data_IF_096946964129
#
_entry.id   IF_096946964129
#
_cell.length_a   1.000
_cell.length_b   1.000
_cell.length_c   1.000
_cell.angle_alpha   90.00
_cell.angle_beta   90.00
_cell.angle_gamma   90.00
#
_symmetry.space_group_name_H-M   'P 1'
#
loop_
_entity.id
_entity.type
_entity.pdbx_description
1 polymer ?
#
# COMPACT_ATOMS: atom_id res chain seq x y z
N UNK A 1 -8.70 -22.05 -7.39
CA UNK A 1 -10.05 -21.45 -7.28
C UNK A 1 -10.23 -20.94 -5.94
N UNK A 2 -9.91 -19.15 -5.93
CA UNK A 2 -9.19 -18.43 -5.04
C UNK A 2 -10.66 -17.90 -4.56
N UNK A 3 -9.97 -18.28 -2.99
CA UNK A 3 -11.01 -17.69 -1.65
C UNK A 3 -11.01 -16.00 -1.74
N UNK A 4 -12.21 -15.51 -2.35
CA UNK A 4 -12.09 -13.98 -2.00
C UNK A 4 -13.60 -13.25 -1.68
N UNK A 5 -14.33 -14.23 -1.58
CA UNK A 5 -15.99 -13.74 -0.24
C UNK A 5 -15.96 -14.96 0.44
N UNK A 6 -14.84 -14.65 1.57
CA UNK A 6 -15.57 -15.03 3.15
C UNK A 6 -15.83 -14.25 4.19
N UNK A 7 -15.69 -12.73 3.43
CA UNK A 7 -16.36 -11.80 4.17
C UNK A 7 -17.53 -11.59 4.41
N UNK A 8 -17.59 -11.74 5.77
CA UNK A 8 -19.15 -11.20 6.66
C UNK A 8 -19.58 -10.38 5.90
N UNK A 9 -19.42 -9.10 5.17
CA UNK A 9 -19.93 -7.66 4.84
C UNK A 9 -20.34 -7.63 3.30
N UNK A 10 -21.48 -7.23 3.79
CA UNK A 10 -22.29 -7.03 2.07
C UNK A 10 -22.26 -6.06 1.73
N UNK A 11 -21.51 -4.56 2.59
CA UNK A 11 -21.52 -3.45 1.94
C UNK A 11 -20.04 -2.99 2.35
N UNK A 12 -19.68 -2.26 1.29
CA UNK A 12 -18.39 -1.35 1.50
C UNK A 12 -18.54 -0.62 2.73
N UNK A 13 -17.28 -0.76 3.14
CA UNK A 13 -16.90 0.11 4.25
C UNK A 13 -17.04 1.83 4.35
N UNK A 14 -18.40 2.01 4.71
CA UNK A 14 -18.42 3.57 5.23
C UNK A 14 -17.62 4.56 4.88
N UNK A 15 -16.52 4.17 6.00
CA UNK A 15 -15.37 4.99 6.60
C UNK A 15 -14.56 5.15 5.30
N UNK A 16 -14.41 4.31 4.33
CA UNK A 16 -13.34 4.48 3.17
C UNK A 16 -14.16 5.30 1.92
N UNK A 17 -13.84 6.65 1.88
CA UNK A 17 -14.46 7.32 0.99
C UNK A 17 -13.90 7.99 -0.46
N UNK A 18 -14.16 7.59 -1.54
CA UNK A 18 -13.47 8.66 -3.15
C UNK A 18 -13.87 9.73 -2.77
N UNK A 19 -12.71 9.89 -2.99
CA UNK A 19 -12.51 11.79 -3.02
C UNK A 19 -12.30 11.98 -4.42
N UNK A 20 -12.27 11.68 -5.42
CA UNK A 20 -11.93 11.73 -6.88
C UNK A 20 -12.63 12.94 -7.48
N UNK A 21 -13.35 13.15 -7.27
CA UNK A 21 -14.32 14.46 -7.48
C UNK A 21 -13.82 16.29 -7.04
N UNK A 22 -13.00 15.81 -6.08
CA UNK A 22 -12.43 16.35 -4.99
C UNK A 22 -11.11 17.26 -5.57
N UNK A 23 -9.94 15.78 -5.93
CA UNK A 23 -8.97 16.16 -6.15
C UNK A 23 -8.65 15.76 -7.74
N UNK A 24 -9.37 15.19 -8.56
CA UNK A 24 -8.76 14.54 -9.63
C UNK A 24 -7.82 15.55 -10.56
N UNK A 25 -7.98 16.17 -10.48
CA UNK A 25 -7.37 17.30 -10.94
C UNK A 25 -5.90 18.09 -10.04
N UNK A 26 -6.06 17.61 -9.09
CA UNK A 26 -4.78 18.02 -7.83
C UNK A 26 -4.06 17.62 -7.70
N UNK A 27 -3.23 17.62 -7.48
CA UNK A 27 -1.59 17.14 -6.65
C UNK A 27 -1.65 16.26 -5.53
N UNK A 28 -1.25 14.57 -5.30
CA UNK A 28 -1.13 14.07 -4.61
C UNK A 28 -1.10 14.56 -3.03
N UNK A 29 -0.03 16.04 -2.73
CA UNK A 29 0.01 16.36 -2.27
C UNK A 29 -0.56 16.77 -1.34
N UNK A 30 -2.20 17.72 -2.11
CA UNK A 30 -3.32 18.29 -1.93
C UNK A 30 -4.08 17.36 -0.79
N UNK A 31 -4.39 16.01 -1.79
CA UNK A 31 -5.13 15.13 -0.63
C UNK A 31 -4.26 14.93 0.26
N UNK A 32 -3.06 14.40 0.44
CA UNK A 32 -1.85 13.80 1.56
C UNK A 32 -2.63 14.73 2.73
N UNK A 33 -2.33 16.17 2.15
CA UNK A 33 -2.47 17.24 3.22
C UNK A 33 -3.72 16.79 3.81
N UNK A 34 -4.89 17.37 3.16
CA UNK A 34 -6.12 17.43 3.81
C UNK A 34 -7.25 16.21 4.25
N UNK A 35 -6.38 14.81 3.47
CA UNK A 35 -7.07 13.73 4.06
C UNK A 35 -5.95 13.47 6.20
N UNK A 36 -5.26 13.72 6.43
CA UNK A 36 -4.51 13.52 7.16
C UNK A 36 -4.65 15.07 8.82
N UNK A 37 -5.09 15.95 7.85
CA UNK A 37 -5.44 17.00 8.44
C UNK A 37 -6.95 16.41 8.71
N UNK A 38 -8.25 15.92 8.10
CA UNK A 38 -9.45 15.69 8.46
C UNK A 38 -9.11 14.41 9.76
N UNK A 39 -8.44 13.38 9.20
CA UNK A 39 -8.26 12.07 10.20
C UNK A 39 -7.96 12.90 11.61
N UNK A 40 -6.65 13.64 11.86
CA UNK A 40 -6.79 14.08 13.19
C UNK A 40 -7.34 14.68 13.91
N UNK A 41 -8.55 15.82 13.02
CA UNK A 41 -9.85 16.23 13.43
C UNK A 41 -10.66 15.39 14.22
N UNK A 42 -10.77 14.00 13.67
CA UNK A 42 -11.58 12.80 13.63
C UNK A 42 -11.50 11.78 14.36
N UNK A 43 -10.20 12.17 14.96
CA UNK A 43 -8.84 11.07 15.56
C UNK A 43 -8.79 10.04 15.29
N UNK A 44 -9.07 9.76 13.85
CA UNK A 44 -8.32 8.47 13.09
C UNK A 44 -7.56 8.31 13.15
N UNK A 45 -6.65 6.94 13.27
CA UNK A 45 -5.43 6.61 13.08
C UNK A 45 -4.39 7.58 14.16
N UNK A 46 -3.05 7.62 14.09
CA UNK A 46 -2.30 8.55 14.66
C UNK A 46 -1.45 9.41 14.39
N UNK A 47 -2.50 10.76 13.86
CA UNK A 47 -1.88 11.66 13.06
C UNK A 47 -0.92 11.61 12.20
N UNK A 48 -1.07 10.61 10.88
CA UNK A 48 -0.11 10.06 10.20
C UNK A 48 0.27 8.69 10.13
N UNK A 49 0.98 8.85 11.59
CA UNK A 49 1.85 7.50 12.14
C UNK A 49 1.18 6.16 11.77
N UNK A 50 1.92 5.16 10.55
CA UNK A 50 1.41 4.02 10.48
C UNK A 50 0.45 4.22 9.68
N UNK A 51 -0.09 4.81 8.92
CA UNK A 51 -1.11 5.07 8.21
C UNK A 51 -0.44 4.65 6.28
N UNK A 52 -1.25 3.82 6.14
CA UNK A 52 -0.54 2.51 5.18
C UNK A 52 -0.79 3.62 3.72
N UNK A 53 0.01 3.86 2.79
CA UNK A 53 -0.52 4.28 1.57
C UNK A 53 -0.39 3.48 0.37
N UNK A 54 -1.40 3.49 -0.12
CA UNK A 54 -1.17 2.36 -2.03
C UNK A 54 -1.53 3.84 -3.17
N UNK A 55 -0.40 3.24 -3.80
CA UNK A 55 -0.36 3.85 -5.19
C UNK A 55 -0.76 3.06 -6.27
N UNK A 56 -1.37 3.51 -7.37
CA UNK A 56 -1.45 2.77 -8.72
C UNK A 56 -0.79 4.07 -9.61
N UNK A 57 0.33 3.62 -10.25
CA UNK A 57 1.46 3.92 -11.02
C UNK A 57 1.21 3.83 -12.59
N UNK A 58 1.08 4.74 -13.69
CA UNK A 58 1.45 4.03 -14.91
C UNK A 58 2.84 4.38 -15.93
N UNK A 59 3.60 3.98 -14.61
CA UNK A 59 5.09 3.85 -14.98
C UNK A 59 4.96 2.18 -15.68
N UNK A 60 6.05 1.76 -16.17
CA UNK A 60 6.18 0.36 -16.72
C UNK A 60 6.31 -0.71 -15.52
N UNK A 61 6.69 -0.19 -14.56
CA UNK A 61 6.67 -1.16 -13.19
C UNK A 61 5.16 -1.12 -12.44
N UNK A 62 4.78 -0.01 -12.09
CA UNK A 62 3.30 -0.16 -11.68
C UNK A 62 2.34 -0.61 -12.85
N UNK A 63 2.13 -0.36 -14.23
CA UNK A 63 0.95 -1.02 -15.06
C UNK A 63 1.78 -2.22 -14.64
N UNK A 64 2.65 -3.03 -14.87
CA UNK A 64 3.07 -4.47 -14.80
C UNK A 64 2.39 -4.97 -13.71
N UNK A 65 2.77 -4.78 -12.18
CA UNK A 65 2.22 -4.77 -10.67
C UNK A 65 0.55 -4.89 -10.67
N UNK A 66 -0.13 -3.95 -11.19
CA UNK A 66 -1.37 -3.98 -11.22
C UNK A 66 -2.12 -4.62 -12.39
N UNK A 67 -1.73 -5.03 -13.24
CA UNK A 67 -2.05 -5.99 -14.59
C UNK A 67 -1.94 -7.52 -14.16
N UNK A 68 -0.38 -7.60 -13.68
CA UNK A 68 -0.69 -8.83 -12.52
C UNK A 68 -1.17 -9.09 -11.50
N UNK A 69 -2.13 -8.42 -10.73
CA UNK A 69 -2.96 -8.53 -9.88
C UNK A 69 -4.45 -8.73 -10.68
N UNK A 70 -4.55 -8.87 -11.59
CA UNK A 70 -5.89 -9.00 -12.72
C UNK A 70 -6.41 -10.49 -11.55
N UNK A 71 -5.54 -11.23 -11.91
CA UNK A 71 -6.12 -12.40 -10.80
C UNK A 71 -6.35 -12.76 -9.63
N UNK A 72 -6.15 -12.04 -8.57
CA UNK A 72 -6.93 -11.22 -7.38
C UNK A 72 -8.30 -10.63 -7.59
N UNK A 73 -8.47 -10.46 -8.78
CA UNK A 73 -10.06 -9.72 -8.83
C UNK A 73 -11.24 -10.49 -9.71
N UNK A 74 -12.30 -10.97 -9.38
CA UNK A 74 -13.46 -11.26 -10.05
C UNK A 74 -13.77 -10.60 -10.97
N UNK A 75 -13.95 -9.45 -11.72
CA UNK A 75 -13.90 -9.26 -13.49
C UNK A 75 -12.38 -8.96 -13.97
N UNK A 76 -11.02 -9.74 -12.75
CA UNK A 76 -10.07 -9.69 -14.26
C UNK A 76 -9.57 -8.57 -14.71
N UNK A 77 -9.85 -7.31 -14.45
CA UNK A 77 -9.27 -6.09 -14.65
C UNK A 77 -8.33 -6.25 -13.56
N UNK A 78 -7.06 -5.06 -14.42
CA UNK A 78 -6.10 -4.69 -13.65
C UNK A 78 -6.34 -3.98 -11.97
N UNK A 79 -5.26 -4.29 -11.05
CA UNK A 79 -5.90 -3.74 -9.53
C UNK A 79 -5.89 -2.18 -9.97
N UNK A 80 -6.50 -1.30 -9.20
CA UNK A 80 -5.91 0.03 -8.99
C UNK A 80 -4.90 0.39 -8.22
N UNK A 81 -3.98 -0.73 -8.31
CA UNK A 81 -2.68 -0.37 -7.00
C UNK A 81 -1.06 -1.14 -7.51
N UNK A 82 -0.50 -0.47 -7.32
CA UNK A 82 1.09 -1.11 -7.71
C UNK A 82 1.69 -1.14 -6.73
N UNK A 83 1.29 -0.49 -5.83
CA UNK A 83 2.42 0.02 -4.67
C UNK A 83 1.92 0.07 -3.44
N UNK A 84 3.06 0.02 -2.37
CA UNK A 84 2.05 0.26 -0.53
C UNK A 84 3.31 0.81 0.16
N UNK A 85 3.13 1.91 0.87
CA UNK A 85 4.17 1.95 2.20
C UNK A 85 3.53 2.45 3.37
N UNK A 86 4.29 2.56 4.22
CA UNK A 86 3.51 3.07 5.45
C UNK A 86 4.32 4.73 5.98
N UNK A 87 3.53 5.75 6.50
CA UNK A 87 3.76 6.39 7.34
C UNK A 87 4.52 6.75 8.05
N UNK A 88 5.78 6.96 8.42
CA UNK A 88 6.85 6.91 9.74
C UNK A 88 6.96 7.82 10.31
N UNK A 89 6.01 9.45 9.83
CA UNK A 89 5.88 10.51 11.15
C UNK A 89 4.38 11.08 11.13
N UNK A 90 4.82 11.61 12.31
CA UNK A 90 3.17 12.71 12.68
C UNK A 90 2.79 14.04 12.23
N UNK A 91 1.93 14.19 11.48
CA UNK A 91 1.29 15.54 11.11
C UNK A 91 1.76 16.20 12.50
N UNK A 92 2.74 17.42 12.79
CA UNK A 92 2.70 18.41 14.09
C UNK A 92 2.54 19.60 13.68
N UNK A 93 1.96 19.89 12.81
CA UNK A 93 1.46 21.51 12.30
C UNK A 93 2.63 22.64 11.51
N UNK A 94 3.73 21.78 12.15
CA UNK A 94 5.23 22.28 11.87
C UNK A 94 5.82 22.01 10.50
N UNK A 95 5.78 20.55 10.29
CA UNK A 95 6.23 19.75 9.06
C UNK A 95 5.26 19.75 7.62
N UNK A 96 5.71 20.17 6.65
CA UNK A 96 5.31 19.71 5.32
C UNK A 96 4.41 18.57 5.27
N UNK A 97 3.73 18.44 4.63
CA UNK A 97 3.00 16.97 4.45
C UNK A 97 3.72 16.25 3.48
N UNK A 98 4.47 16.45 2.61
CA UNK A 98 5.20 15.96 1.82
C UNK A 98 6.40 15.79 1.88
N UNK A 99 7.44 16.32 3.34
CA UNK A 99 8.44 16.03 3.77
C UNK A 99 8.36 14.80 5.10
N UNK A 100 6.62 14.42 5.61
CA UNK A 100 6.43 13.43 6.13
C UNK A 100 7.45 12.06 5.81
N UNK A 101 8.19 11.49 6.45
CA UNK A 101 8.78 10.52 6.32
C UNK A 101 8.03 8.99 5.84
N UNK A 102 8.49 8.13 4.73
CA UNK A 102 7.88 6.95 4.81
C UNK A 102 8.93 5.89 4.89
N UNK A 103 8.08 4.58 4.53
CA UNK A 103 8.88 3.16 4.54
C UNK A 103 8.47 2.56 3.33
N UNK A 104 9.38 1.85 2.98
CA UNK A 104 8.80 0.90 1.86
C UNK A 104 9.68 -0.53 1.14
N UNK A 105 8.95 -1.22 0.35
CA UNK A 105 10.23 -2.05 -0.43
C UNK A 105 9.31 -1.94 -1.83
N UNK A 106 10.09 -0.79 -2.31
CA UNK A 106 9.75 -0.11 -3.97
C UNK A 106 10.27 -1.23 -5.13
N UNK A 107 9.76 -2.20 -5.84
CA UNK A 107 10.47 -2.27 -6.89
C UNK A 107 11.17 -1.60 -7.52
N UNK A 108 11.19 -0.22 -7.92
CA UNK A 108 11.87 0.48 -8.74
C UNK A 108 12.05 1.88 -7.75
N UNK A 109 13.14 1.89 -6.89
CA UNK A 109 13.01 2.86 -6.39
C UNK A 109 13.54 4.38 -6.73
N UNK A 110 12.11 5.36 -6.15
CA UNK A 110 12.18 6.42 -7.15
C UNK A 110 13.63 8.07 -5.98
N UNK A 111 14.18 6.91 -4.67
CA UNK A 111 15.28 8.03 -3.95
C UNK A 111 16.70 8.21 -5.09
N UNK A 112 16.60 7.11 -5.97
CA UNK A 112 17.63 7.58 -6.82
C UNK A 112 19.02 6.30 -5.94
N UNK A 113 18.61 5.57 -4.28
CA UNK A 113 19.29 4.58 -3.97
C UNK A 113 19.12 3.41 -4.02
N UNK A 114 19.81 2.56 -4.79
CA UNK A 114 19.43 1.19 -4.82
C UNK A 114 19.29 0.18 -3.40
N UNK A 115 17.76 -0.67 -3.66
CA UNK A 115 17.85 -1.21 -2.10
C UNK A 115 19.11 -2.16 -1.44
N UNK A 116 18.92 -2.25 -0.12
CA UNK A 116 20.06 -2.56 0.51
C UNK A 116 19.79 -3.94 1.09
N UNK A 117 20.55 -5.19 0.62
CA UNK A 117 20.05 -6.52 0.80
C UNK A 117 20.19 -6.20 2.71
N UNK A 118 20.96 -5.42 3.15
CA UNK A 118 21.34 -5.53 4.99
C UNK A 118 20.51 -4.89 5.27
N UNK A 119 19.29 -4.26 4.99
CA UNK A 119 17.74 -3.61 5.15
C UNK A 119 16.75 -4.20 4.82
N UNK A 120 16.92 -5.71 4.10
CA UNK A 120 15.77 -6.57 3.35
C UNK A 120 14.85 -5.70 2.48
N UNK A 121 15.99 -5.05 1.81
CA UNK A 121 15.10 -4.10 0.46
C UNK A 121 13.99 -2.58 0.94
N UNK A 122 14.35 -2.93 1.87
CA UNK A 122 13.58 -1.35 2.51
C UNK A 122 14.27 -0.17 3.12
N UNK A 123 13.64 0.46 2.00
CA UNK A 123 13.65 2.32 1.51
C UNK A 123 12.99 3.69 2.32
N UNK A 124 13.52 4.34 2.36
CA UNK A 124 13.29 5.09 2.96
C UNK A 124 13.11 6.34 2.05
N UNK A 125 12.03 7.06 2.51
CA UNK A 125 11.84 8.39 1.63
C UNK A 125 11.14 9.43 2.48
N UNK A 126 10.00 10.45 1.50
CA UNK A 126 9.26 11.15 2.27
C UNK A 126 8.07 11.13 0.89
N UNK A 127 6.75 11.70 1.66
CA UNK A 127 5.43 11.57 0.23
C UNK A 127 5.62 12.35 -0.90
N UNK A 128 6.81 13.31 -0.72
CA UNK A 128 7.07 13.62 -1.77
C UNK A 128 7.26 12.87 -3.52
N UNK A 129 8.05 11.63 -2.85
CA UNK A 129 8.15 10.89 -4.11
C UNK A 129 6.48 10.32 -4.88
N UNK A 130 5.51 10.26 -4.38
CA UNK A 130 4.15 10.47 -5.36
C UNK A 130 3.44 11.40 -5.00
N UNK A 131 3.95 12.77 -5.43
CA UNK A 131 3.33 13.89 -5.08
C UNK A 131 3.04 14.21 -6.72
N UNK A 132 3.51 13.12 -8.01
CA UNK A 132 3.16 13.53 -9.44
C UNK A 132 1.89 12.65 -9.51
N UNK A 133 0.70 13.43 -9.98
CA UNK A 133 -0.34 12.65 -10.54
C UNK A 133 -0.37 11.86 -11.64
N UNK A 134 0.46 12.64 -12.79
CA UNK A 134 0.42 12.04 -14.09
C UNK A 134 1.33 10.32 -13.69
N UNK A 135 1.76 10.51 -13.03
CA UNK A 135 2.82 8.81 -13.10
C UNK A 135 2.04 8.23 -11.80
N UNK A 136 1.46 9.13 -10.91
CA UNK A 136 0.75 8.19 -9.56
C UNK A 136 -0.74 9.01 -9.19
N UNK A 137 -1.18 7.94 -10.57
CA UNK A 137 -2.44 8.34 -11.18
C UNK A 137 -3.39 7.65 -9.89
N UNK A 138 -3.57 6.94 -9.32
CA UNK A 138 -4.17 6.38 -7.85
C UNK A 138 -3.50 6.75 -6.93
N UNK A 139 -4.35 7.28 -5.88
CA UNK A 139 -3.61 7.05 -4.57
C UNK A 139 -5.00 6.98 -3.58
N UNK A 140 -4.20 6.22 -2.34
CA UNK A 140 -5.28 6.43 -1.54
C UNK A 140 -4.55 6.34 -0.01
N UNK A 141 -4.86 6.69 1.40
CA UNK A 141 -4.48 6.58 2.47
C UNK A 141 -5.47 5.47 3.04
N UNK A 142 -5.15 4.45 4.00
CA UNK A 142 -5.46 3.83 4.95
C UNK A 142 -5.05 4.05 6.47
N UNK A 143 -6.00 3.96 7.41
CA UNK A 143 -5.80 4.39 8.70
C UNK A 143 -6.54 2.58 9.63
N UNK A 144 -5.80 2.37 10.55
CA UNK A 144 -5.98 1.58 11.54
C UNK A 144 -6.53 1.93 12.67
N UNK A 145 -6.96 1.74 13.37
CA UNK A 145 -7.40 2.28 14.68
C UNK A 145 -6.73 0.94 15.66
N UNK A 146 -5.42 2.46 16.41
CA UNK A 146 -4.44 1.72 17.80
C UNK A 146 -4.05 3.12 18.60
N UNK A 147 -3.05 2.48 19.53
CA UNK A 147 -2.82 3.39 20.75
C UNK A 147 -1.70 3.80 19.99
N UNK A 148 -1.92 5.19 21.02
CA UNK A 148 -0.33 5.81 20.50
C UNK A 148 0.84 4.96 20.86
N UNK A 149 0.90 4.25 21.99
CA UNK A 149 2.11 3.17 22.09
C UNK A 149 2.16 1.77 21.26
N UNK A 150 0.88 1.38 20.71
CA UNK A 150 0.87 0.35 19.39
C UNK A 150 1.63 1.32 18.02
N UNK A 151 1.41 2.46 17.91
CA UNK A 151 1.73 3.25 16.64
C UNK A 151 3.53 2.83 17.35
N UNK A 152 3.95 3.31 17.94
CA UNK A 152 5.35 4.06 18.27
C UNK A 152 5.95 2.21 17.59
N UNK A 153 5.59 1.10 18.66
CA UNK A 153 5.90 -0.13 18.87
C UNK A 153 6.29 -0.41 16.94
N UNK A 154 4.86 -0.44 16.32
CA UNK A 154 4.81 -0.33 14.81
C UNK A 154 5.93 0.22 14.11
N UNK A 155 6.06 1.57 14.32
CA UNK A 155 7.18 2.37 13.73
C UNK A 155 8.84 1.86 13.92
N UNK A 156 8.85 1.51 15.26
CA UNK A 156 10.25 0.73 15.69
C UNK A 156 10.07 -0.47 15.18
N UNK A 157 9.59 -1.82 15.00
CA UNK A 157 8.97 -2.66 14.39
C UNK A 157 9.82 -2.42 12.67
N UNK A 158 9.00 -1.51 12.14
CA UNK A 158 8.99 -1.32 10.65
C UNK A 158 10.54 -1.07 10.14
N UNK A 159 11.42 -0.38 11.32
CA UNK A 159 13.01 -0.31 10.81
C UNK A 159 13.76 -1.20 11.87
N UNK A 160 12.78 -2.50 11.96
CA UNK A 160 13.72 -3.82 12.42
C UNK A 160 13.66 -4.61 10.71
N UNK A 161 14.42 -3.99 10.18
CA UNK A 161 14.01 -5.22 9.05
C UNK A 161 14.26 -6.46 8.82
N UNK A 162 15.50 -6.80 9.83
CA UNK A 162 15.84 -8.28 9.39
C UNK A 162 14.65 -9.27 10.34
N UNK A 163 13.51 -8.39 10.80
CA UNK A 163 12.89 -9.67 11.69
C UNK A 163 12.33 -10.25 11.12
N UNK A 164 12.14 -11.87 11.73
CA UNK A 164 11.70 -12.57 10.63
C UNK A 164 11.67 -12.39 9.18
N UNK A 165 12.84 -12.50 8.92
CA UNK A 165 13.47 -12.57 7.50
C UNK A 165 13.17 -13.83 6.69
N UNK A 166 13.27 -15.04 7.23
CA UNK A 166 12.58 -16.45 7.17
C UNK A 166 11.16 -16.36 6.72
N UNK A 167 10.31 -15.56 6.91
CA UNK A 167 8.65 -15.50 6.52
C UNK A 167 9.15 -14.14 5.53
N UNK A 168 9.28 -13.07 6.07
CA UNK A 168 9.21 -12.49 5.08
C UNK A 168 10.83 -11.81 4.80
N UNK A 169 11.28 -12.96 3.65
CA UNK A 169 12.21 -12.68 2.72
C UNK A 169 12.24 -11.31 1.30
N UNK A 170 12.19 -9.85 1.53
CA UNK A 170 11.26 -9.29 0.84
C UNK A 170 12.57 -8.68 0.15
N UNK A 171 13.81 -9.34 -0.24
CA UNK A 171 14.72 -9.18 -1.14
C UNK A 171 14.09 -9.99 -1.68
N UNK A 172 14.35 -11.46 -1.56
CA UNK A 172 14.28 -12.84 -2.84
C UNK A 172 12.75 -11.88 -3.74
N UNK A 173 11.68 -11.49 -2.88
CA UNK A 173 10.46 -11.20 -3.61
C UNK A 173 10.79 -10.67 -4.86
N UNK A 174 11.20 -8.87 -3.89
CA UNK A 174 12.56 -7.94 -4.81
C UNK A 174 12.30 -8.24 -6.57
N UNK A 175 13.55 -9.27 -6.16
CA UNK A 175 14.68 -10.46 -7.00
C UNK A 175 13.84 -10.80 -8.33
N UNK A 176 12.49 -11.56 -7.44
CA UNK A 176 11.77 -12.50 -8.34
C UNK A 176 10.60 -10.98 -9.27
N UNK A 177 10.06 -10.29 -8.93
CA UNK A 177 9.58 -9.25 -9.16
C UNK A 177 10.24 -8.46 -10.38
N UNK A 178 11.62 -8.31 -9.90
CA UNK A 178 12.50 -7.66 -11.02
C UNK A 178 13.01 -8.55 -12.34
N UNK A 179 13.16 -9.96 -11.84
CA UNK A 179 12.80 -10.61 -13.09
C UNK A 179 11.68 -10.86 -13.80
N UNK A 180 10.72 -10.76 -12.92
CA UNK A 180 9.28 -10.84 -14.14
C UNK A 180 9.14 -9.72 -14.62
N UNK A 181 9.32 -7.99 -13.98
CA UNK A 181 9.61 -6.80 -14.94
C UNK A 181 10.60 -6.88 -16.11
N UNK A 182 11.54 -7.49 -16.33
CA UNK A 182 12.56 -7.12 -17.22
C UNK A 182 12.56 -8.36 -18.69
N UNK A 183 11.91 -9.71 -17.90
CA UNK A 183 12.01 -10.88 -18.92
C UNK A 183 10.65 -10.62 -20.12
N UNK A 184 10.17 -9.73 -20.15
CA UNK A 184 9.19 -8.87 -21.11
C UNK A 184 8.13 -10.11 -21.41
N UNK A 185 7.58 -11.05 -20.14
CA UNK A 185 6.54 -11.96 -20.13
C UNK A 185 6.97 -13.36 -20.46
N UNK A 186 8.00 -13.63 -20.19
CA UNK A 186 9.15 -15.01 -20.25
C UNK A 186 8.73 -15.56 -19.10
N UNK A 187 8.78 -14.69 -18.29
CA UNK A 187 8.45 -15.20 -16.66
C UNK A 187 6.84 -15.52 -16.46
N UNK A 188 6.46 -16.58 -15.50
CA UNK A 188 5.03 -16.50 -15.42
C UNK A 188 4.59 -14.93 -13.88
N UNK A 189 3.67 -15.14 -14.13
CA UNK A 189 3.10 -13.81 -12.89
C UNK A 189 3.39 -14.44 -12.06
N UNK A 190 4.13 -13.71 -10.97
CA UNK A 190 4.78 -14.01 -9.52
C UNK A 190 3.63 -14.40 -8.19
N UNK A 191 2.84 -14.06 -8.27
CA UNK A 191 1.23 -14.01 -7.49
C UNK A 191 1.16 -15.16 -8.19
N UNK A 192 0.88 -15.88 -9.33
CA UNK A 192 0.69 -17.17 -9.34
C UNK A 192 1.50 -18.57 -8.76
N UNK A 193 2.54 -18.03 -9.06
CA UNK A 193 3.31 -19.13 -7.85
C UNK A 193 3.46 -18.86 -6.26
N UNK A 194 2.66 -18.17 -6.07
CA UNK A 194 2.65 -17.61 -4.33
C UNK A 194 3.69 -16.89 -3.95
N UNK A 195 4.52 -16.40 -4.94
CA UNK A 195 5.29 -14.82 -4.37
C UNK A 195 4.63 -13.26 -4.40
N UNK A 196 4.31 -13.27 -3.04
CA UNK A 196 3.61 -12.06 -2.79
C UNK A 196 4.84 -10.93 -3.19
N UNK A 197 3.82 -9.19 -3.57
CA UNK A 197 4.22 -8.38 -3.67
C UNK A 197 5.06 -7.73 -2.10
N UNK A 198 6.41 -7.44 -2.55
CA UNK A 198 7.17 -7.08 -1.13
C UNK A 198 7.01 -6.19 -0.34
N UNK A 199 6.09 -4.93 -1.38
CA UNK A 199 5.69 -3.88 -0.91
C UNK A 199 4.54 -3.78 0.56
N UNK A 200 3.46 -4.70 -0.34
CA UNK A 200 2.55 -5.31 0.70
C UNK A 200 3.05 -6.32 1.73
N UNK A 201 3.90 -6.99 1.74
CA UNK A 201 4.40 -8.26 2.68
C UNK A 201 5.14 -7.62 3.24
N UNK A 202 5.94 -6.46 3.20
CA UNK A 202 6.52 -5.47 4.20
C UNK A 202 5.32 -4.34 5.21
N UNK A 203 4.15 -4.23 4.69
CA UNK A 203 2.47 -3.14 5.35
C UNK A 203 2.40 -4.51 6.48
N UNK A 204 2.23 -5.87 5.08
CA UNK A 204 1.88 -7.17 6.77
C UNK A 204 2.29 -7.58 7.74
N UNK A 205 3.90 -7.31 7.56
CA UNK A 205 5.13 -7.99 8.21
C UNK A 205 4.99 -6.88 9.77
N UNK A 206 4.64 -5.35 9.05
CA UNK A 206 4.90 -4.07 10.36
C UNK A 206 3.60 -4.88 11.36
N UNK A 207 2.25 -4.65 10.63
CA UNK A 207 1.06 -4.73 11.43
C UNK A 207 0.89 -6.59 12.19
N UNK A 208 1.62 -7.06 11.87
CA UNK A 208 1.80 -8.00 12.53
C UNK A 208 2.15 -8.14 13.86
N UNK A 209 2.72 -6.99 14.69
CA UNK A 209 3.46 -6.73 15.53
C UNK A 209 2.44 -5.98 16.88
N UNK A 210 1.18 -6.20 16.26
CA UNK A 210 -0.17 -5.89 16.67
C UNK A 210 -1.10 -7.21 16.56
N UNK A 211 -0.60 -8.07 16.11
CA UNK A 211 -1.68 -9.42 15.83
C UNK A 211 -2.56 -9.00 15.21
N UNK A 212 -2.39 -8.05 14.25
CA UNK A 212 -2.87 -7.89 12.69
C UNK A 212 -3.00 -8.80 11.67
N UNK A 213 -3.75 -9.22 11.57
CA UNK A 213 -4.10 -10.23 9.87
C UNK A 213 -4.17 -8.72 9.01
N UNK A 214 -3.31 -8.12 8.36
CA UNK A 214 -4.16 -7.08 7.73
C UNK A 214 -4.62 -7.74 5.84
N UNK A 215 -4.52 -8.80 6.12
CA UNK A 215 -4.72 -9.11 4.79
C UNK A 215 -5.86 -10.64 4.89
N UNK A 216 -6.55 -10.56 5.53
CA UNK A 216 -7.23 -11.83 5.65
C UNK A 216 -7.72 -12.72 4.37
N UNK A 217 -8.13 -11.64 3.10
CA UNK A 217 -8.53 -12.32 2.14
C UNK A 217 -6.83 -13.19 1.32
N UNK A 218 -6.26 -13.10 1.36
CA UNK A 218 -4.70 -13.36 0.84
C UNK A 218 -5.03 -15.04 1.73
N UNK A 219 -5.27 -16.13 0.25
CA UNK A 219 -4.43 -17.31 0.94
C UNK A 219 -3.12 -17.51 1.01
N UNK A 220 -2.25 -17.84 1.91
CA UNK A 220 -0.73 -18.59 2.66
C UNK A 220 -0.24 -17.25 1.92
N UNK A 221 -0.36 -15.57 2.88
CA UNK A 221 0.57 -15.15 2.84
C UNK A 221 0.68 -14.47 1.85
N UNK A 222 0.23 -14.75 0.04
CA UNK A 222 0.63 -14.26 -1.09
C UNK A 222 0.00 -12.74 -1.05
N UNK A 223 0.60 -11.93 -0.32
CA UNK A 223 0.01 -10.41 -0.18
C UNK A 223 -0.09 -9.43 -1.27
N UNK A 224 -0.24 -8.65 -1.44
CA UNK A 224 -0.87 -7.81 -2.63
C UNK A 224 -1.42 -6.26 -2.33
N UNK A 225 -0.93 -5.34 -2.74
CA UNK A 225 -1.84 -4.20 -2.75
C UNK A 225 -3.03 -4.12 -2.96
N UNK A 226 -3.76 -4.57 -3.88
CA UNK A 226 -5.14 -5.54 -3.89
C UNK A 226 -5.66 -5.98 -3.10
N UNK A 227 -4.82 -6.70 -1.93
CA UNK A 227 -5.81 -7.55 -0.86
C UNK A 227 -5.69 -6.95 0.00
N UNK A 228 -4.96 -5.63 0.33
CA UNK A 228 -4.80 -4.52 1.29
C UNK A 228 -5.77 -3.59 1.41
N UNK A 229 -6.36 -2.96 -0.28
CA UNK A 229 -7.72 -2.59 -0.38
C UNK A 229 -8.77 -3.22 -0.28
N UNK A 230 -9.10 -4.22 -0.57
CA UNK A 230 -10.34 -5.24 -0.32
C UNK A 230 -10.59 -5.59 1.44
N UNK A 231 -9.22 -5.76 1.83
CA UNK A 231 -9.44 -5.71 3.14
C UNK A 231 -10.21 -4.14 3.69
N UNK A 232 -9.50 -3.10 3.18
CA UNK A 232 -10.36 -2.26 4.25
C UNK A 232 -11.67 -1.98 3.12
N UNK A 233 -12.00 -2.27 2.37
CA UNK A 233 -13.13 -2.51 1.64
C UNK A 233 -14.07 -3.28 2.23
N UNK A 234 -13.81 -4.59 2.13
CA UNK A 234 -14.52 -5.23 2.51
C UNK A 234 -14.77 -6.33 4.00
N UNK A 235 -13.51 -6.33 4.55
CA UNK A 235 -13.44 -6.90 5.92
C UNK A 235 -12.98 -6.16 6.92
N UNK A 236 -13.97 -5.20 6.78
CA UNK A 236 -14.32 -3.76 8.07
C UNK A 236 -14.46 -4.22 9.14
N UNK A 237 -15.76 -5.40 9.13
CA UNK A 237 -16.46 -5.55 10.04
C UNK A 237 -15.69 -6.95 10.82
N UNK A 238 -14.96 -7.77 10.58
CA UNK A 238 -13.58 -8.36 11.06
C UNK A 238 -12.80 -7.64 11.49
N UNK A 239 -12.19 -6.33 11.00
CA UNK A 239 -11.59 -5.54 11.84
C UNK A 239 -11.95 -5.05 13.44
N UNK A 240 -13.66 -4.84 12.90
CA UNK A 240 -14.44 -4.32 14.32
C UNK A 240 -14.24 -5.12 14.96
N UNK A 241 -14.66 -6.85 14.89
CA UNK A 241 -14.51 -7.25 15.80
C UNK A 241 -13.37 -7.86 16.29
N UNK A 242 -12.05 -7.56 16.03
CA UNK A 242 -10.88 -7.10 16.84
C UNK A 242 -10.70 -5.91 17.34
N UNK A 243 -11.72 -4.83 17.60
CA UNK A 243 -11.49 -3.62 17.85
C UNK A 243 -11.07 -2.68 17.26
N UNK A 244 -10.44 -3.27 16.49
CA UNK A 244 -9.77 -2.32 15.06
C UNK A 244 -10.81 -2.36 13.91
N UNK A 245 -11.04 -0.68 14.07
CA UNK A 245 -11.71 0.01 12.96
C UNK A 245 -10.80 0.88 11.61
N UNK A 246 -11.20 0.02 10.17
CA UNK A 246 -10.11 0.70 9.03
C UNK A 246 -10.80 1.82 8.83
N UNK A 247 -10.56 2.87 8.43
CA UNK A 247 -11.13 4.23 7.54
C UNK A 247 -10.00 4.15 6.32
N UNK A 248 -10.88 4.98 5.10
CA UNK A 248 -9.86 5.65 4.19
C UNK A 248 -9.81 6.59 3.63
N UNK A 249 -9.16 6.79 2.50
CA UNK A 249 -9.64 8.01 1.30
C UNK A 249 -8.88 7.52 0.00
N UNK A 250 -9.29 7.47 -0.99
CA UNK A 250 -8.65 7.56 -2.20
C UNK A 250 -9.19 8.82 -3.44
N UNK A 251 -8.27 8.28 -4.36
CA UNK A 251 -8.44 9.76 -5.80
C UNK A 251 -8.05 8.54 -6.95
N UNK A 252 -8.64 8.10 -7.44
CA UNK A 252 -8.88 7.18 -8.83
C UNK A 252 -8.95 7.96 -9.95
N UNK A 253 -7.56 8.35 -10.60
CA UNK A 253 -7.51 8.85 -11.95
C UNK A 253 -7.61 8.43 -13.02
N UNK A 254 -6.74 7.14 -13.03
CA UNK A 254 -7.25 5.82 -13.98
C UNK A 254 -7.66 4.52 -13.54
N UNK A 255 -8.42 4.41 -13.57
CA UNK A 255 -9.31 3.23 -13.69
C UNK A 255 -9.08 2.10 -14.57
N UNK A 256 -8.34 2.48 -16.01
CA UNK A 256 -7.78 1.60 -16.79
C UNK A 256 -7.01 0.81 -16.57
N UNK A 257 -5.58 1.34 -15.99
CA UNK A 257 -4.46 0.72 -15.72
C UNK A 257 -4.03 1.40 -17.34
N UNK A 258 -3.94 2.57 -17.78
CA UNK A 258 -3.07 3.16 -18.78
C UNK A 258 -1.30 3.20 -18.92
N UNK A 259 -0.35 2.66 -19.30
CA UNK A 259 0.76 3.00 -19.75
C UNK A 259 0.82 4.31 -19.85
N UNK A 260 2.03 5.42 -19.33
CA UNK A 260 2.73 6.82 -20.22
C UNK A 260 3.32 5.90 -21.10
N UNK A 261 2.93 7.15 -22.32
CA UNK A 261 3.62 6.91 -23.42
C UNK A 261 5.49 7.30 -23.23
N UNK A 262 6.30 7.36 -23.95
CA UNK A 262 7.46 7.62 -24.24
C UNK A 262 7.76 8.83 -23.92
N UNK A 263 6.82 9.59 -24.45
CA UNK A 263 6.48 11.53 -24.39
C UNK A 263 5.72 12.10 -23.49
N UNK A 264 5.13 11.33 -22.08
CA UNK A 264 4.54 11.72 -21.29
C UNK A 264 4.88 12.00 -20.24
#
# INVERSE_FOLDING_TARGET
MLAMRFSKSTKKNPDVRDWTDRYGKKRNGQFFADTLASWKKQKIGNGGLMAIGLIGQRDLPGHTLRTAQSLLRWDLRPSLWSHAFVIAGQLNGRTNVLDLPLLEVALHPRTGEFPRPERNGVGEGTLRLYDNPKVDANVALLAVTMSETEAKGLAKRARTYNLDRVRYNLWDMLGVWQGHLWSHGMRPNPLRDGVPIAASSYVEFIYEGIDLDLTPAASSRNSAPEHLWNAALWWHEAFKEQNRSIAGACVLRDKGCSLLGADE
#
